data_IF_577876562222
#
_entry.id   IF_577876562222
#
_cell.length_a   1.000
_cell.length_b   1.000
_cell.length_c   1.000
_cell.angle_alpha   90.00
_cell.angle_beta   90.00
_cell.angle_gamma   90.00
#
_symmetry.space_group_name_H-M   'P 1'
#
loop_
_entity.id
_entity.type
_entity.pdbx_description
1 polymer ?
#
# COMPACT_ATOMS: atom_id res chain seq x y z
N UNK A 1 30.29 25.72 52.46
CA UNK A 1 29.14 25.16 51.93
C UNK A 1 29.21 25.14 50.66
N UNK A 2 29.40 24.78 49.61
CA UNK A 2 29.43 24.50 48.20
C UNK A 2 28.36 23.92 47.36
N UNK A 3 27.00 24.65 47.19
CA UNK A 3 25.84 23.74 46.31
C UNK A 3 26.74 23.74 44.84
N UNK A 4 26.31 22.43 44.09
CA UNK A 4 26.54 22.84 42.56
C UNK A 4 25.08 23.23 41.91
N UNK A 5 25.69 24.05 41.03
CA UNK A 5 25.20 24.31 40.48
C UNK A 5 24.53 23.34 39.37
N UNK A 6 23.32 22.71 39.74
CA UNK A 6 23.06 21.86 38.26
C UNK A 6 22.72 22.36 36.93
N UNK A 7 23.64 22.43 36.29
CA UNK A 7 23.44 23.33 34.67
C UNK A 7 22.43 22.08 33.99
N UNK A 8 20.91 22.08 34.56
CA UNK A 8 20.25 21.90 33.33
C UNK A 8 20.48 21.86 31.79
N UNK A 9 20.46 20.89 31.14
CA UNK A 9 21.08 21.02 29.62
C UNK A 9 19.81 20.50 28.90
N UNK A 10 18.39 21.74 29.00
CA UNK A 10 17.77 21.39 27.84
C UNK A 10 18.24 20.71 26.47
N UNK A 11 18.08 19.60 26.56
CA UNK A 11 18.25 19.36 25.15
C UNK A 11 16.58 19.81 24.01
N UNK A 12 16.62 20.86 23.40
CA UNK A 12 16.01 21.10 22.91
C UNK A 12 15.57 19.54 21.52
N UNK A 13 14.25 19.60 21.90
CA UNK A 13 13.84 18.29 20.43
C UNK A 13 13.50 18.82 19.40
N UNK A 14 14.09 18.38 18.29
CA UNK A 14 14.50 18.84 17.33
C UNK A 14 12.68 18.74 17.22
N UNK A 15 11.93 19.81 16.48
CA UNK A 15 10.35 19.73 16.08
C UNK A 15 10.59 18.74 14.40
N UNK A 16 10.69 17.57 15.37
CA UNK A 16 10.26 16.57 13.42
C UNK A 16 8.88 16.81 13.04
N UNK A 17 8.59 18.22 12.72
CA UNK A 17 6.76 18.39 12.26
C UNK A 17 6.59 16.99 11.49
N UNK A 18 5.86 16.33 12.24
CA UNK A 18 5.07 14.82 11.33
C UNK A 18 4.49 15.57 10.16
N UNK A 19 4.97 15.03 9.05
CA UNK A 19 4.62 15.33 8.13
C UNK A 19 2.96 14.78 7.69
N UNK A 20 1.91 15.50 7.97
CA UNK A 20 0.50 14.86 7.80
C UNK A 20 0.69 14.07 6.36
N UNK A 21 0.53 12.74 6.65
CA UNK A 21 -0.02 12.15 5.77
C UNK A 21 -1.18 11.37 5.18
N UNK A 22 -1.76 10.72 4.26
CA UNK A 22 -3.08 10.51 3.32
C UNK A 22 -3.04 9.29 2.32
N UNK A 23 -3.62 8.29 2.70
CA UNK A 23 -3.64 7.48 1.67
C UNK A 23 -4.40 7.77 0.39
N UNK A 24 -3.56 7.88 -1.05
CA UNK A 24 -4.47 7.89 -2.17
C UNK A 24 -4.60 6.71 -2.79
N UNK A 25 -5.93 6.10 -3.53
CA UNK A 25 -6.04 5.19 -3.86
C UNK A 25 -6.43 5.13 -5.18
N UNK A 26 -6.19 3.90 -6.71
CA UNK A 26 -6.66 3.41 -7.71
C UNK A 26 -6.62 1.99 -7.53
N UNK A 27 -8.20 2.07 -8.32
CA UNK A 27 -9.13 0.71 -8.73
C UNK A 27 -8.45 -0.04 -10.17
N UNK A 28 -8.42 -1.06 -10.02
CA UNK A 28 -8.02 -1.83 -11.62
C UNK A 28 -9.22 -3.19 -11.49
N UNK A 29 -10.14 -3.08 -12.60
CA UNK A 29 -10.84 -3.98 -12.70
C UNK A 29 -10.72 -4.99 -13.91
N UNK A 30 -10.49 -5.85 -14.06
CA UNK A 30 -10.46 -6.70 -15.02
C UNK A 30 -11.99 -7.01 -15.81
N UNK A 31 -11.33 -6.97 -17.62
CA UNK A 31 -12.94 -6.67 -18.29
C UNK A 31 -13.66 -7.71 -17.82
N UNK A 32 -15.02 -7.83 -18.30
CA UNK A 32 -16.13 -8.94 -18.29
C UNK A 32 -15.78 -9.81 -19.23
N UNK A 33 -14.38 -10.36 -19.79
CA UNK A 33 -14.33 -11.38 -20.80
C UNK A 33 -14.71 -12.78 -20.78
N UNK A 34 -14.55 -12.32 -19.21
CA UNK A 34 -15.25 -14.18 -18.82
C UNK A 34 -16.70 -14.45 -19.31
N UNK A 35 -17.84 -13.32 -19.05
CA UNK A 35 -18.96 -13.83 -19.32
C UNK A 35 -19.15 -13.99 -20.54
N UNK A 36 -18.47 -13.04 -21.68
CA UNK A 36 -18.76 -13.98 -22.89
C UNK A 36 -18.05 -15.29 -23.54
N UNK A 37 -16.92 -15.52 -22.58
CA UNK A 37 -16.16 -16.60 -23.56
C UNK A 37 -16.70 -17.63 -22.70
N UNK A 38 -17.03 -17.46 -21.18
CA UNK A 38 -17.12 -19.13 -20.44
C UNK A 38 -16.11 -19.53 -20.28
N UNK A 39 -14.75 -18.94 -20.36
CA UNK A 39 -13.21 -19.50 -20.28
C UNK A 39 -13.22 -18.55 -19.03
N UNK A 40 -12.55 -18.95 -17.71
CA UNK A 40 -11.82 -18.33 -16.95
C UNK A 40 -10.67 -17.61 -17.30
N UNK A 41 -10.87 -16.20 -17.39
CA UNK A 41 -9.67 -15.44 -17.83
C UNK A 41 -8.77 -14.63 -16.70
N UNK A 42 -7.30 -15.38 -16.51
CA UNK A 42 -6.61 -14.73 -15.24
C UNK A 42 -6.14 -13.27 -15.87
N UNK A 43 -6.85 -12.18 -14.57
CA UNK A 43 -6.65 -10.99 -14.91
C UNK A 43 -5.30 -10.94 -14.26
N UNK A 44 -4.08 -10.24 -14.51
CA UNK A 44 -2.74 -9.69 -14.05
C UNK A 44 -3.15 -9.00 -13.58
N UNK A 45 -3.30 -8.22 -12.43
CA UNK A 45 -3.75 -7.11 -11.74
C UNK A 45 -1.88 -6.32 -11.82
N UNK A 46 -1.73 -5.17 -12.18
CA UNK A 46 -0.43 -4.14 -11.70
C UNK A 46 -0.19 -4.42 -10.31
N UNK A 47 1.14 -4.73 -10.02
CA UNK A 47 1.61 -4.57 -8.71
C UNK A 47 1.54 -2.76 -8.23
N UNK A 48 2.27 -2.62 -7.16
CA UNK A 48 2.48 -1.77 -6.40
C UNK A 48 3.50 -0.75 -6.85
N UNK A 49 4.79 -1.44 -7.70
CA UNK A 49 5.68 -1.11 -8.55
C UNK A 49 5.45 -0.42 -9.46
N UNK A 50 5.11 -1.06 -10.30
CA UNK A 50 4.67 -0.93 -12.00
C UNK A 50 3.60 0.89 -12.01
N UNK A 51 2.82 0.61 -10.71
CA UNK A 51 2.22 1.53 -10.47
C UNK A 51 2.15 2.63 -10.22
N UNK A 52 3.42 2.47 -9.23
CA UNK A 52 4.11 4.07 -8.75
C UNK A 52 4.57 4.62 -9.36
N UNK A 53 5.07 4.69 -10.83
CA UNK A 53 5.30 5.44 -11.88
C UNK A 53 5.03 6.93 -12.43
N UNK A 54 3.33 6.79 -12.01
CA UNK A 54 2.50 8.10 -13.03
C UNK A 54 2.46 9.24 -11.00
N UNK A 55 2.85 8.53 -9.85
CA UNK A 55 2.90 9.45 -8.62
C UNK A 55 4.31 9.84 -8.55
N UNK A 56 5.44 9.27 -9.19
CA UNK A 56 6.69 9.47 -9.07
C UNK A 56 7.40 10.30 -10.06
N UNK A 57 6.77 10.25 -11.66
CA UNK A 57 6.66 11.71 -12.53
C UNK A 57 6.08 12.88 -12.14
N UNK A 58 5.34 12.92 -11.20
CA UNK A 58 5.02 13.94 -10.55
C UNK A 58 5.80 14.29 -9.53
N UNK A 59 6.36 13.72 -8.79
CA UNK A 59 7.62 13.98 -7.95
C UNK A 59 6.97 13.76 -6.45
N UNK A 60 5.61 12.69 -6.74
CA UNK A 60 5.11 12.44 -5.23
C UNK A 60 6.07 11.28 -4.28
N UNK A 61 6.66 11.78 -3.08
CA UNK A 61 6.92 10.90 -2.14
C UNK A 61 6.25 10.13 -1.58
N UNK A 62 6.43 8.96 -2.07
CA UNK A 62 5.48 7.60 -1.64
C UNK A 62 5.89 7.27 0.20
N UNK A 63 5.19 7.17 0.94
CA UNK A 63 5.94 6.58 2.21
C UNK A 63 6.05 4.93 2.15
N UNK A 64 4.48 4.64 1.87
CA UNK A 64 3.91 3.45 2.39
C UNK A 64 3.58 2.46 0.68
N UNK A 65 3.17 1.71 0.44
CA UNK A 65 2.17 0.68 -0.69
C UNK A 65 1.66 -0.25 -0.13
N UNK A 66 0.76 -0.65 -0.80
CA UNK A 66 -0.53 -1.53 -0.25
C UNK A 66 -1.29 -2.02 -1.12
N UNK A 67 -1.72 -3.10 -1.61
CA UNK A 67 -2.78 -3.47 -2.00
C UNK A 67 -3.70 -4.38 -1.73
N UNK A 68 -4.92 -4.07 -2.01
CA UNK A 68 -6.36 -5.26 -1.85
C UNK A 68 -6.61 -5.97 -2.97
N UNK A 69 -6.24 -7.34 -2.98
CA UNK A 69 -7.56 -8.32 -3.90
C UNK A 69 -8.66 -8.43 -3.21
N UNK A 70 -9.72 -8.09 -4.32
CA UNK A 70 -10.95 -8.35 -3.74
C UNK A 70 -11.25 -9.34 -4.45
N UNK A 71 -11.86 -10.50 -3.72
CA UNK A 71 -12.01 -12.12 -4.17
C UNK A 71 -13.17 -11.87 -4.55
N UNK A 72 -12.98 -12.24 -6.32
CA UNK A 72 -13.69 -12.97 -7.15
C UNK A 72 -14.19 -11.76 -8.26
N UNK A 73 -14.20 -12.30 -9.95
CA UNK A 73 -15.05 -11.39 -10.77
C UNK A 73 -16.84 -11.28 -10.28
N UNK A 74 -17.58 -10.53 -10.02
CA UNK A 74 -18.48 -10.13 -9.98
C UNK A 74 -19.84 -10.90 -11.13
N UNK A 75 -19.29 -11.05 -12.39
CA UNK A 75 -20.16 -11.72 -13.37
C UNK A 75 -19.83 -13.21 -13.36
N UNK A 76 -18.46 -13.99 -12.80
CA UNK A 76 -18.57 -15.07 -13.04
C UNK A 76 -18.28 -15.85 -11.44
N UNK A 77 -17.79 -15.30 -10.37
CA UNK A 77 -17.22 -15.94 -9.53
C UNK A 77 -15.72 -16.39 -8.97
N UNK A 78 -15.20 -16.77 -10.31
CA UNK A 78 -14.39 -16.94 -10.69
C UNK A 78 -12.89 -16.94 -10.60
N UNK A 79 -12.61 -15.65 -11.46
CA UNK A 79 -11.31 -14.81 -11.48
C UNK A 79 -10.63 -14.70 -10.28
N UNK A 80 -9.28 -14.82 -9.82
CA UNK A 80 -8.85 -14.85 -8.85
C UNK A 80 -8.45 -13.32 -9.30
N UNK A 81 -8.06 -12.65 -8.13
CA UNK A 81 -7.75 -10.88 -8.56
C UNK A 81 -8.52 -10.15 -9.60
N UNK A 82 -9.51 -10.23 -9.84
CA UNK A 82 -10.09 -9.65 -10.99
C UNK A 82 -10.10 -8.47 -10.42
N UNK A 83 -10.53 -7.81 -9.18
CA UNK A 83 -10.36 -6.23 -8.82
C UNK A 83 -9.22 -6.22 -7.69
N UNK A 84 -8.81 -5.62 -8.09
CA UNK A 84 -6.99 -4.94 -6.89
C UNK A 84 -7.49 -3.11 -6.77
N UNK A 85 -7.53 -3.01 -5.65
CA UNK A 85 -7.07 -1.86 -5.13
C UNK A 85 -5.80 -1.66 -4.41
N UNK A 86 -4.91 -0.43 -5.28
CA UNK A 86 -3.84 0.35 -4.75
C UNK A 86 -4.18 1.35 -4.05
N UNK A 87 -3.23 0.86 -3.25
CA UNK A 87 -3.24 1.79 -1.71
C UNK A 87 -1.68 2.75 -1.84
N UNK A 88 -1.29 3.92 -1.82
CA UNK A 88 -0.02 4.80 -1.69
C UNK A 88 -0.30 5.99 -0.29
N UNK A 89 0.37 5.98 0.27
CA UNK A 89 0.55 7.27 1.15
C UNK A 89 1.64 8.05 0.86
N UNK A 90 0.91 9.40 0.95
CA UNK A 90 1.56 10.54 0.26
C UNK A 90 1.59 11.56 1.29
N UNK A 91 2.29 12.37 0.97
CA UNK A 91 1.93 14.18 1.59
C UNK A 91 0.67 14.72 1.21
N UNK A 92 -0.43 14.85 2.61
CA UNK A 92 -1.78 15.23 2.32
C UNK A 92 -2.00 16.47 1.96
N UNK A 93 -0.59 17.38 1.54
CA UNK A 93 -0.41 19.07 0.53
C UNK A 93 -0.46 18.43 -0.72
N UNK A 94 -0.48 17.11 -1.27
CA UNK A 94 0.12 16.80 -2.73
C UNK A 94 -1.07 16.16 -2.96
N UNK A 95 -2.41 16.23 -2.12
CA UNK A 95 -3.83 15.40 -2.86
C UNK A 95 -4.03 15.77 -4.48
N UNK A 96 -3.56 17.13 -4.47
CA UNK A 96 -4.38 17.52 -5.91
C UNK A 96 -3.88 17.20 -6.86
N UNK A 97 -2.21 16.60 -7.22
CA UNK A 97 -1.18 16.08 -7.98
C UNK A 97 -1.52 14.73 -8.10
N UNK A 98 -1.96 13.78 -7.03
CA UNK A 98 -2.00 12.31 -7.17
C UNK A 98 -3.55 12.49 -7.83
N UNK A 99 -4.19 13.10 -7.72
CA UNK A 99 -5.86 13.25 -8.40
C UNK A 99 -5.34 13.65 -10.03
N UNK A 100 -4.68 14.65 -9.77
CA UNK A 100 -3.86 14.55 -11.90
C UNK A 100 -3.08 13.60 -12.26
N UNK A 101 -2.88 12.52 -11.26
CA UNK A 101 -2.22 11.42 -11.89
C UNK A 101 -3.15 9.91 -11.93
N UNK A 102 -4.65 10.57 -11.60
CA UNK A 102 -5.95 9.43 -11.39
C UNK A 102 -6.05 8.33 -10.54
N UNK A 103 -5.27 8.92 -9.15
CA UNK A 103 -5.66 8.62 -8.11
C UNK A 103 -6.70 9.42 -7.19
N UNK A 104 -7.37 8.92 -6.50
CA UNK A 104 -8.66 9.31 -5.47
C UNK A 104 -8.04 9.45 -3.92
N UNK A 105 -8.69 10.69 -2.96
CA UNK A 105 -8.18 10.04 -1.66
C UNK A 105 -8.94 8.75 -1.09
N UNK A 106 -7.85 7.84 -0.61
CA UNK A 106 -8.67 6.61 -0.08
C UNK A 106 -10.00 6.68 1.35
N UNK A 107 -11.00 6.41 0.66
CA UNK A 107 -12.59 6.24 1.23
C UNK A 107 -12.23 5.38 2.34
N UNK A 108 -11.47 4.21 2.31
CA UNK A 108 -10.95 3.12 3.20
C UNK A 108 -9.61 2.69 3.09
N UNK A 109 -9.30 3.63 3.65
CA UNK A 109 -7.44 3.63 4.16
C UNK A 109 -7.02 2.33 4.16
N UNK A 110 -6.07 1.39 4.42
CA UNK A 110 -5.69 0.41 4.97
C UNK A 110 -6.06 0.23 6.25
N UNK A 111 -5.88 -0.81 7.57
CA UNK A 111 -5.72 -0.70 8.62
C UNK A 111 -4.61 -1.33 9.01
N UNK A 112 -4.17 -0.74 9.95
CA UNK A 112 -2.61 -1.36 10.64
C UNK A 112 -2.38 -2.71 10.68
N UNK A 113 -3.42 -3.64 10.99
CA UNK A 113 -3.24 -4.81 10.89
C UNK A 113 -3.21 -5.74 10.07
N UNK A 114 -4.18 -5.12 8.65
CA UNK A 114 -3.91 -5.34 7.24
C UNK A 114 -2.34 -4.99 6.36
N UNK A 115 -1.99 -3.98 7.25
CA UNK A 115 -0.68 -3.33 6.65
C UNK A 115 0.68 -4.23 7.31
N UNK A 116 0.33 -4.61 8.83
CA UNK A 116 1.24 -5.63 9.31
C UNK A 116 1.29 -7.01 9.21
N UNK A 117 0.00 -7.26 8.17
CA UNK A 117 -0.26 -8.93 7.36
C UNK A 117 0.55 -8.93 6.19
N UNK A 118 0.49 -7.86 5.29
CA UNK A 118 0.99 -7.36 3.74
C UNK A 118 2.54 -7.51 4.28
N UNK A 119 3.01 -7.03 5.23
CA UNK A 119 4.30 -6.86 5.00
C UNK A 119 4.87 -8.18 5.54
N UNK A 120 4.07 -9.09 6.40
CA UNK A 120 5.10 -10.11 6.81
C UNK A 120 4.85 -10.59 5.65
N UNK A 121 3.93 -11.02 4.84
CA UNK A 121 3.51 -11.47 3.38
C UNK A 121 5.07 -11.37 2.61
N UNK A 122 5.53 -10.55 2.74
CA UNK A 122 6.58 -9.72 1.63
C UNK A 122 7.96 -10.74 2.04
N UNK A 123 8.12 -11.49 3.50
CA UNK A 123 9.42 -11.45 3.94
C UNK A 123 8.96 -13.00 3.48
N UNK A 124 9.68 -13.60 2.82
CA UNK A 124 9.70 -14.75 2.17
C UNK A 124 10.47 -15.66 3.56
N UNK A 125 9.59 -16.47 3.82
CA UNK A 125 9.72 -17.92 4.80
C UNK A 125 10.70 -18.73 4.05
N UNK A 126 11.53 -18.95 3.71
CA UNK A 126 11.70 -20.50 3.63
C UNK A 126 11.12 -21.63 4.19
N UNK A 127 10.82 -22.65 3.77
CA UNK A 127 9.67 -23.43 4.15
C UNK A 127 10.59 -24.33 5.25
N UNK A 128 11.08 -24.52 6.87
CA UNK A 128 11.81 -25.66 7.35
C UNK A 128 11.67 -26.72 6.71
N UNK A 129 13.34 -26.96 6.57
CA UNK A 129 13.46 -28.25 5.84
C UNK A 129 12.33 -29.11 6.67
N UNK A 130 12.02 -29.78 6.20
CA UNK A 130 11.09 -30.68 6.58
C UNK A 130 12.02 -32.07 6.78
N UNK A 131 12.24 -32.86 7.51
CA UNK A 131 13.50 -34.22 7.64
C UNK A 131 12.44 -34.56 6.00
N UNK A 132 13.24 -35.49 5.60
CA UNK A 132 13.13 -36.84 4.85
C UNK A 132 12.17 -37.68 5.69
N UNK A 133 11.34 -38.39 4.81
CA UNK A 133 10.07 -39.04 5.73
C UNK A 133 10.96 -40.14 5.78
N UNK A 134 11.87 -40.65 6.28
CA UNK A 134 12.60 -42.31 6.61
C UNK A 134 11.54 -43.06 5.44
#
# INVERSE_FOLDING_TARGET
MHKPLLLLVLFAAADLSAVETVWVQRTYVGGPLCAKTGAEIKFIAPGTEATSVALKERKLVIYRSFFRNQPTCQACGKCPTYHRELFFEIDASRIADAEKAGYIKAPNAPAETELADFERSKIFRPLPDLPAED
#
